data_IF_099103683762
#
_entry.id   IF_099103683762
#
_cell.length_a   1.000
_cell.length_b   1.000
_cell.length_c   1.000
_cell.angle_alpha   90.00
_cell.angle_beta   90.00
_cell.angle_gamma   90.00
#
_symmetry.space_group_name_H-M   'P 1'
#
loop_
_entity.id
_entity.type
_entity.pdbx_description
1 polymer ?
#
# COMPACT_ATOMS: atom_id res chain seq x y z
N UNK A 1 57.14 -41.98 -0.95
CA UNK A 1 56.02 -41.97 -2.38
C UNK A 1 55.09 -41.61 -1.48
N UNK A 2 54.98 -40.56 -0.59
CA UNK A 2 53.59 -39.49 -0.30
C UNK A 2 53.88 -37.98 -0.51
N UNK A 3 53.06 -37.57 -1.61
CA UNK A 3 52.95 -36.30 -1.65
C UNK A 3 51.48 -36.21 -2.61
N UNK A 4 50.67 -35.41 -2.61
CA UNK A 4 49.55 -35.08 -3.04
C UNK A 4 48.36 -35.83 -2.40
N UNK A 5 47.78 -35.06 -1.48
CA UNK A 5 46.28 -34.64 -0.93
C UNK A 5 45.90 -33.96 0.13
N UNK A 6 46.00 -32.54 -0.04
CA UNK A 6 45.68 -31.33 0.46
C UNK A 6 45.61 -29.47 0.10
N UNK A 7 45.06 -29.58 -0.67
CA UNK A 7 45.38 -28.45 -1.71
C UNK A 7 43.97 -28.01 -2.30
N UNK A 8 42.80 -28.38 -1.80
CA UNK A 8 41.66 -27.89 -2.99
C UNK A 8 40.47 -27.68 -1.93
N UNK A 9 40.47 -26.95 -0.74
CA UNK A 9 39.51 -26.68 0.25
C UNK A 9 39.32 -25.45 0.49
N UNK A 10 39.86 -24.76 -0.08
CA UNK A 10 40.27 -22.96 0.63
C UNK A 10 39.59 -21.91 -0.30
N UNK A 11 38.55 -22.16 -1.42
CA UNK A 11 38.53 -21.08 -2.04
C UNK A 11 36.76 -21.25 -2.38
N UNK A 12 35.92 -21.65 -1.71
CA UNK A 12 34.63 -21.15 -1.98
C UNK A 12 33.84 -20.50 -0.87
N UNK A 13 34.70 -19.54 -0.04
CA UNK A 13 33.89 -19.03 0.69
C UNK A 13 33.18 -17.68 -0.44
N UNK A 14 32.40 -18.43 -1.27
CA UNK A 14 30.93 -17.56 -2.09
C UNK A 14 30.39 -16.71 -0.96
N UNK A 15 30.58 -15.28 -0.83
CA UNK A 15 29.61 -14.22 0.68
C UNK A 15 28.29 -14.82 -0.26
N UNK A 16 27.41 -15.70 0.11
CA UNK A 16 26.13 -15.62 0.14
C UNK A 16 25.38 -14.55 0.91
N UNK A 17 25.61 -13.33 0.01
CA UNK A 17 24.86 -12.09 -0.17
C UNK A 17 23.27 -12.99 0.22
N UNK A 18 23.27 -12.96 1.64
CA UNK A 18 21.66 -12.84 1.89
C UNK A 18 20.45 -11.89 1.20
N UNK A 19 19.90 -12.32 0.15
CA UNK A 19 18.99 -11.37 0.05
C UNK A 19 18.07 -11.10 0.71
N UNK A 20 18.34 -9.37 0.40
CA UNK A 20 16.96 -8.62 1.52
C UNK A 20 15.62 -8.90 1.83
N UNK A 21 15.34 -9.28 2.70
CA UNK A 21 13.76 -9.50 2.64
C UNK A 21 12.72 -8.46 1.76
N UNK A 22 13.22 -7.15 1.47
CA UNK A 22 12.53 -6.62 0.60
C UNK A 22 12.94 -6.73 -1.18
N UNK A 23 14.00 -7.48 -1.29
CA UNK A 23 13.93 -7.63 -2.46
C UNK A 23 13.77 -9.20 -3.06
N UNK A 24 12.80 -10.20 -2.30
CA UNK A 24 12.49 -10.76 -2.47
C UNK A 24 11.17 -10.98 -3.25
N UNK A 25 10.22 -12.24 -4.06
CA UNK A 25 9.38 -11.84 -4.45
C UNK A 25 8.17 -11.37 -4.06
N UNK A 26 7.40 -10.36 -4.49
CA UNK A 26 6.41 -9.52 -3.87
C UNK A 26 5.18 -10.67 -3.06
N UNK A 27 5.44 -11.44 -4.28
CA UNK A 27 4.03 -12.63 -3.87
C UNK A 27 4.90 -14.12 -3.61
N UNK A 28 5.09 -14.88 -3.19
CA UNK A 28 5.78 -16.46 -3.28
C UNK A 28 4.79 -16.92 -4.78
N UNK A 29 6.16 -17.75 -5.24
CA UNK A 29 5.60 -18.66 -6.36
C UNK A 29 4.72 -19.52 -6.38
N UNK A 30 4.84 -19.76 -5.56
CA UNK A 30 3.68 -21.02 -4.87
C UNK A 30 2.36 -20.69 -5.33
N UNK A 31 2.09 -19.56 -4.03
CA UNK A 31 0.72 -18.79 -4.02
C UNK A 31 0.36 -18.19 -5.77
N UNK A 32 1.05 -17.73 -6.31
CA UNK A 32 0.86 -17.46 -7.88
C UNK A 32 0.21 -18.55 -8.58
N UNK A 33 1.17 -19.96 -8.53
CA UNK A 33 0.50 -20.88 -9.16
C UNK A 33 -0.93 -20.91 -8.35
N UNK A 34 -0.92 -21.10 -6.79
CA UNK A 34 -2.23 -21.34 -6.83
C UNK A 34 -3.14 -20.05 -7.48
N UNK A 35 -3.25 -18.93 -7.28
CA UNK A 35 -4.30 -18.26 -7.64
C UNK A 35 -4.82 -18.78 -8.71
N UNK A 36 -3.86 -18.61 -9.80
CA UNK A 36 -3.99 -19.17 -11.49
C UNK A 36 -4.48 -20.55 -11.69
N UNK A 37 -4.24 -21.43 -10.19
CA UNK A 37 -5.33 -22.14 -10.78
C UNK A 37 -6.60 -22.56 -10.48
N UNK A 38 -7.17 -20.93 -9.60
CA UNK A 38 -8.64 -20.97 -9.26
C UNK A 38 -9.35 -20.65 -11.25
N UNK A 39 -10.46 -21.36 -10.94
CA UNK A 39 -11.66 -20.97 -11.83
C UNK A 39 -12.87 -21.44 -11.56
N UNK A 40 -13.68 -20.24 -11.96
CA UNK A 40 -15.24 -20.08 -11.68
C UNK A 40 -15.88 -21.58 -12.20
N UNK A 41 -16.21 -22.17 -10.71
CA UNK A 41 -17.11 -23.59 -11.27
C UNK A 41 -17.73 -23.95 -11.89
N UNK A 42 -18.47 -23.02 -12.57
CA UNK A 42 -19.55 -22.91 -13.31
C UNK A 42 -19.28 -21.86 -14.22
N UNK A 43 -19.96 -21.57 -15.33
CA UNK A 43 -20.15 -20.69 -16.41
C UNK A 43 -21.40 -19.73 -16.30
N UNK A 44 -22.36 -20.05 -15.12
CA UNK A 44 -22.92 -19.47 -14.17
C UNK A 44 -22.49 -18.37 -13.02
N UNK A 45 -21.36 -18.61 -12.60
CA UNK A 45 -20.51 -18.38 -11.57
C UNK A 45 -19.46 -16.77 -11.26
N UNK A 46 -20.20 -15.68 -11.01
CA UNK A 46 -19.47 -14.61 -10.83
C UNK A 46 -17.91 -14.69 -10.61
N UNK A 47 -17.19 -14.35 -11.29
CA UNK A 47 -15.32 -14.42 -11.08
C UNK A 47 -15.12 -13.82 -9.73
N UNK A 48 -15.78 -12.87 -9.24
CA UNK A 48 -15.67 -12.28 -7.81
C UNK A 48 -16.49 -13.14 -7.07
N UNK A 49 -15.97 -13.81 -5.98
CA UNK A 49 -16.41 -14.42 -4.73
C UNK A 49 -17.30 -13.99 -3.85
N UNK A 50 -18.40 -15.14 -3.61
CA UNK A 50 -19.02 -14.34 -2.33
C UNK A 50 -18.46 -14.42 -1.04
N UNK A 51 -17.59 -13.94 -0.59
CA UNK A 51 -16.85 -13.62 0.26
C UNK A 51 -16.16 -12.78 1.21
N UNK A 52 -17.01 -11.77 2.06
CA UNK A 52 -16.94 -10.56 2.24
C UNK A 52 -15.54 -10.67 3.48
N UNK A 53 -14.66 -9.61 3.72
CA UNK A 53 -13.66 -9.52 4.74
C UNK A 53 -13.71 -7.96 5.04
N UNK A 54 -14.17 -7.92 6.42
CA UNK A 54 -13.95 -6.82 7.36
C UNK A 54 -12.92 -6.85 8.29
N UNK A 55 -12.33 -5.68 8.30
CA UNK A 55 -10.63 -5.54 9.34
C UNK A 55 -11.78 -4.94 10.32
N UNK A 56 -11.36 -5.71 11.98
CA UNK A 56 -12.14 -4.99 13.20
C UNK A 56 -10.69 -4.89 13.72
N UNK A 57 -10.60 -4.00 14.57
CA UNK A 57 -9.38 -4.06 16.01
C UNK A 57 -9.53 -5.27 16.75
N UNK A 58 -10.79 -5.69 17.17
CA UNK A 58 -11.02 -6.93 17.87
C UNK A 58 -12.17 -7.20 17.72
N UNK A 59 -12.55 -8.54 17.55
CA UNK A 59 -13.73 -9.32 16.86
C UNK A 59 -14.71 -9.40 17.97
N UNK A 60 -14.48 -9.08 19.11
CA UNK A 60 -15.50 -9.16 20.70
C UNK A 60 -15.72 -7.59 21.01
N UNK A 61 -15.58 -6.89 20.41
CA UNK A 61 -16.23 -5.47 20.22
C UNK A 61 -17.14 -5.55 19.41
N UNK A 62 -18.44 -4.78 19.67
CA UNK A 62 -19.60 -4.75 19.33
C UNK A 62 -19.90 -4.40 17.92
N UNK A 63 -20.27 -4.77 17.23
CA UNK A 63 -20.46 -4.84 15.39
C UNK A 63 -21.23 -2.90 15.62
N UNK A 64 -20.58 -2.55 14.88
CA UNK A 64 -21.93 -0.98 14.77
C UNK A 64 -22.97 -1.22 14.31
N UNK A 65 -24.00 -0.47 14.40
CA UNK A 65 -25.76 -0.76 13.85
C UNK A 65 -25.85 -0.95 12.73
N UNK A 66 -25.17 -0.45 11.66
CA UNK A 66 -25.56 -0.63 10.40
C UNK A 66 -25.31 -1.88 10.00
N UNK A 67 -24.24 -2.68 10.49
CA UNK A 67 -23.89 -4.12 10.04
C UNK A 67 -24.86 -5.38 10.06
N UNK A 68 -25.67 -4.60 11.84
CA UNK A 68 -26.64 -5.68 12.19
C UNK A 68 -27.90 -5.15 12.05
N UNK A 69 -29.02 -6.30 12.63
CA UNK A 69 -30.45 -6.37 12.23
C UNK A 69 -30.70 -6.74 11.37
N UNK A 70 -32.55 -6.42 10.90
CA UNK A 70 -33.24 -7.05 10.19
C UNK A 70 -32.56 -6.38 8.31
N UNK A 71 -32.19 -4.90 7.93
CA UNK A 71 -31.98 -4.01 7.50
C UNK A 71 -30.53 -4.10 7.40
N UNK A 72 -30.05 -4.82 8.15
CA UNK A 72 -28.01 -4.56 8.37
C UNK A 72 -27.43 -5.56 7.18
N UNK A 73 -26.35 -4.69 7.00
CA UNK A 73 -25.36 -5.15 6.30
C UNK A 73 -25.33 -7.01 5.82
N UNK A 74 -25.18 -7.33 6.60
CA UNK A 74 -25.07 -9.30 7.31
C UNK A 74 -26.26 -9.44 6.65
N UNK A 75 -27.41 -9.68 6.94
CA UNK A 75 -28.76 -9.79 6.65
C UNK A 75 -29.31 -9.59 5.35
N UNK A 76 -29.12 -8.47 4.89
CA UNK A 76 -29.05 -8.33 3.53
C UNK A 76 -28.30 -9.05 2.62
N UNK A 77 -26.93 -9.05 3.15
CA UNK A 77 -25.82 -10.23 2.24
C UNK A 77 -26.16 -11.88 2.63
N UNK A 78 -26.89 -12.20 3.34
CA UNK A 78 -27.25 -13.62 4.03
C UNK A 78 -26.22 -14.25 2.82
N UNK A 79 -26.21 -14.40 1.78
CA UNK A 79 -25.59 -15.35 0.73
C UNK A 79 -24.04 -15.07 0.52
N UNK A 80 -24.08 -14.27 1.36
CA UNK A 80 -22.48 -14.16 1.74
C UNK A 80 -21.31 -14.66 2.80
N UNK A 81 -20.34 -15.46 2.66
CA UNK A 81 -19.85 -15.64 3.84
C UNK A 81 -18.90 -14.05 4.13
N UNK A 82 -19.42 -13.71 5.59
CA UNK A 82 -18.80 -12.73 6.11
C UNK A 82 -17.36 -13.27 6.93
N UNK A 83 -16.47 -12.24 7.18
CA UNK A 83 -15.29 -12.97 7.77
C UNK A 83 -14.68 -11.37 8.60
N UNK A 84 -14.67 -11.39 9.67
CA UNK A 84 -14.40 -10.58 10.51
C UNK A 84 -12.72 -10.81 11.12
N UNK A 85 -11.94 -9.88 10.69
CA UNK A 85 -10.56 -10.39 10.73
C UNK A 85 -10.04 -9.04 12.00
N UNK A 86 -9.82 -9.41 13.51
CA UNK A 86 -8.98 -8.61 14.14
C UNK A 86 -7.24 -8.73 13.76
N UNK A 87 -6.69 -7.94 14.43
CA UNK A 87 -5.62 -7.74 14.65
C UNK A 87 -4.29 -9.41 14.31
N UNK A 88 -4.73 -10.14 15.37
CA UNK A 88 -4.31 -11.08 15.33
C UNK A 88 -4.29 -11.85 14.48
N UNK A 89 -5.67 -12.46 13.48
CA UNK A 89 -6.14 -13.08 12.24
C UNK A 89 -4.94 -12.24 11.60
N UNK A 90 -5.18 -10.97 11.31
CA UNK A 90 -4.41 -10.23 10.13
C UNK A 90 -2.96 -10.81 10.09
N UNK A 91 -2.09 -10.59 11.15
CA UNK A 91 -0.70 -10.93 11.36
C UNK A 91 -0.75 -12.57 10.99
N UNK A 92 -1.32 -13.54 11.34
CA UNK A 92 -1.19 -14.79 10.87
C UNK A 92 -1.55 -14.77 9.41
N UNK A 93 -2.49 -14.54 9.16
CA UNK A 93 -2.98 -14.65 7.55
C UNK A 93 -1.80 -14.40 7.16
N UNK A 94 -1.13 -12.88 7.12
CA UNK A 94 0.13 -12.65 6.36
C UNK A 94 1.36 -13.53 6.75
N UNK A 95 1.70 -14.09 7.79
CA UNK A 95 2.68 -14.99 7.90
C UNK A 95 2.26 -16.13 7.47
N UNK A 96 1.47 -16.54 7.46
CA UNK A 96 1.43 -18.03 6.76
C UNK A 96 1.19 -18.12 5.26
N UNK A 97 0.59 -17.21 4.64
CA UNK A 97 0.10 -17.40 3.02
C UNK A 97 1.25 -16.25 2.42
N UNK A 98 2.11 -15.18 2.95
CA UNK A 98 2.99 -14.41 2.45
C UNK A 98 4.60 -14.89 2.93
N UNK A 99 4.77 -16.14 4.01
CA UNK A 99 6.35 -16.00 4.66
C UNK A 99 7.27 -15.93 3.18
N UNK A 100 8.20 -15.36 3.30
CA UNK A 100 8.89 -15.51 2.35
C UNK A 100 9.20 -14.51 0.97
N UNK A 101 8.15 -13.56 1.69
CA UNK A 101 7.73 -12.52 0.15
C UNK A 101 8.46 -10.89 0.98
N UNK A 102 8.50 -9.94 0.00
CA UNK A 102 8.50 -8.81 -0.08
C UNK A 102 6.99 -8.03 0.79
N UNK A 103 6.53 -7.99 0.39
CA UNK A 103 4.53 -7.76 0.87
C UNK A 103 4.02 -8.01 2.13
N UNK A 104 5.17 -9.35 2.49
CA UNK A 104 5.19 -9.53 4.34
C UNK A 104 6.37 -8.80 4.82
N UNK A 105 7.52 -8.73 4.26
CA UNK A 105 8.10 -7.39 4.93
C UNK A 105 7.45 -6.28 5.04
N UNK A 106 7.10 -5.63 4.35
CA UNK A 106 6.13 -4.29 3.87
C UNK A 106 5.45 -4.10 4.81
N UNK A 107 4.52 -5.46 4.90
CA UNK A 107 3.39 -5.28 6.20
C UNK A 107 4.08 -5.42 7.30
N UNK A 108 5.54 -5.76 7.56
CA UNK A 108 5.87 -5.83 9.05
C UNK A 108 6.49 -4.73 9.31
N UNK A 109 7.40 -4.15 8.53
CA UNK A 109 7.67 -2.72 8.56
C UNK A 109 7.11 -1.34 9.29
N UNK A 110 5.72 -1.82 8.87
CA UNK A 110 5.14 -0.54 9.63
C UNK A 110 4.55 -0.53 11.08
N UNK A 111 4.51 1.00 11.44
CA UNK A 111 4.50 1.16 12.85
C UNK A 111 3.11 0.61 12.93
N UNK A 112 2.90 -0.38 13.97
CA UNK A 112 1.87 -0.97 14.77
C UNK A 112 0.77 -0.08 15.27
N UNK A 113 1.41 1.58 15.72
CA UNK A 113 0.97 1.83 16.50
C UNK A 113 -0.08 2.82 15.61
N UNK A 114 0.39 2.87 14.48
CA UNK A 114 -0.89 3.45 13.01
C UNK A 114 -1.43 2.05 12.90
N UNK A 115 -2.93 1.93 13.96
CA UNK A 115 -3.99 1.16 13.61
C UNK A 115 -4.34 0.67 12.41
N UNK A 116 -4.25 1.49 11.27
CA UNK A 116 -5.22 1.43 9.79
C UNK A 116 -3.58 0.97 9.13
N UNK A 117 -2.36 1.36 9.50
CA UNK A 117 -1.58 1.41 8.52
C UNK A 117 -1.10 -0.46 7.57
N UNK A 118 -0.85 -1.42 8.75
CA UNK A 118 -1.36 -2.88 8.29
C UNK A 118 -3.09 -3.79 7.42
N UNK A 119 -3.73 -2.61 8.03
CA UNK A 119 -4.81 -2.88 7.18
C UNK A 119 -5.12 -2.58 5.81
N UNK A 120 -3.94 -1.47 5.11
CA UNK A 120 -4.16 -1.29 3.72
C UNK A 120 -3.11 -2.59 3.22
N UNK A 121 -2.13 -2.97 3.86
CA UNK A 121 -1.29 -4.14 2.65
C UNK A 121 -2.63 -5.20 2.90
N UNK A 122 -2.88 -5.82 4.15
CA UNK A 122 -3.67 -6.74 4.57
C UNK A 122 -5.00 -7.18 3.40
N UNK A 123 -5.57 -6.14 3.25
CA UNK A 123 -6.58 -5.70 2.22
C UNK A 123 -6.31 -6.46 1.02
N UNK A 124 -5.08 -5.97 0.49
CA UNK A 124 -4.96 -6.27 -1.15
C UNK A 124 -4.31 -7.65 -0.79
N UNK A 125 -3.86 -8.09 -0.09
CA UNK A 125 -3.61 -9.68 -0.13
C UNK A 125 -4.33 -10.55 0.11
N UNK A 126 -5.44 -10.27 1.24
CA UNK A 126 -6.42 -10.85 1.66
C UNK A 126 -7.06 -11.59 0.22
N UNK A 127 -7.87 -10.09 -0.60
CA UNK A 127 -8.35 -10.08 -1.70
C UNK A 127 -7.38 -10.77 -3.35
N UNK A 128 -6.55 -10.59 -3.10
CA UNK A 128 -5.57 -11.43 -3.70
C UNK A 128 -5.35 -13.23 -4.01
N UNK A 129 -5.44 -13.44 -2.46
CA UNK A 129 -5.53 -14.91 -2.33
C UNK A 129 -6.80 -15.90 -2.56
N UNK A 130 -7.84 -14.62 -1.76
CA UNK A 130 -9.26 -15.24 -1.92
C UNK A 130 -10.24 -14.84 -3.13
N UNK A 131 -9.83 -13.49 -3.12
CA UNK A 131 -10.95 -12.29 -3.66
C UNK A 131 -12.15 -12.26 -2.72
N UNK A 132 -13.19 -11.96 -3.73
CA UNK A 132 -14.62 -11.53 -2.71
C UNK A 132 -14.37 -9.94 -2.69
N UNK A 133 -15.20 -9.53 -1.74
CA UNK A 133 -15.52 -8.41 -1.26
C UNK A 133 -14.42 -7.77 0.07
N UNK A 134 -13.39 -6.89 0.08
CA UNK A 134 -12.97 -5.91 1.42
C UNK A 134 -13.42 -4.93 1.57
N UNK A 135 -14.50 -4.83 2.99
CA UNK A 135 -15.22 -3.55 3.31
C UNK A 135 -14.27 -3.09 4.67
N UNK A 136 -14.02 -1.51 5.08
CA UNK A 136 -14.31 -1.21 6.59
C UNK A 136 -15.21 -1.17 6.69
N UNK A 137 -14.65 -1.34 8.33
CA UNK A 137 -16.06 -1.95 9.56
C UNK A 137 -17.16 -0.69 10.04
N UNK A 138 -16.83 0.48 9.96
CA UNK A 138 -17.68 1.77 9.65
C UNK A 138 -18.00 2.51 8.36
N UNK A 139 -18.03 1.13 7.44
CA UNK A 139 -18.66 1.78 6.17
C UNK A 139 -20.23 0.53 5.65
N UNK A 140 -20.87 1.09 5.02
CA UNK A 140 -21.96 0.12 4.46
C UNK A 140 -22.23 0.23 2.87
N UNK A 141 -22.72 -0.88 2.23
CA UNK A 141 -23.08 -0.90 0.89
C UNK A 141 -24.71 -1.07 1.09
N UNK A 142 -25.97 -0.37 0.93
CA UNK A 142 -27.26 -0.19 1.20
C UNK A 142 -28.00 -1.27 0.10
N UNK A 143 -26.98 -0.88 -0.80
CA UNK A 143 -27.87 -2.44 -2.49
C UNK A 143 -27.14 -3.69 -1.48
N UNK A 144 -28.37 -4.79 -2.18
CA UNK A 144 -27.87 -6.42 -1.94
C UNK A 144 -26.31 -6.61 -3.09
N UNK A 145 -25.17 -7.26 -2.48
CA UNK A 145 -24.17 -7.71 -3.48
C UNK A 145 -24.38 -8.13 -4.46
N UNK A 146 -25.87 -9.21 -4.62
CA UNK A 146 -25.62 -9.91 -5.83
C UNK A 146 -25.91 -8.82 -6.92
N UNK A 147 -26.87 -7.89 -6.49
CA UNK A 147 -27.41 -6.50 -7.23
C UNK A 147 -25.91 -5.69 -7.69
N UNK A 148 -24.76 -5.63 -6.73
CA UNK A 148 -23.38 -4.81 -6.74
C UNK A 148 -22.37 -5.36 -7.67
N UNK A 149 -22.76 -6.99 -7.83
CA UNK A 149 -21.36 -7.94 -8.44
C UNK A 149 -21.76 -8.50 -9.42
N UNK A 150 -21.53 -7.82 -10.75
CA UNK A 150 -21.74 -8.36 -12.25
C UNK A 150 -21.06 -9.57 -12.11
N UNK A 151 -21.40 -10.61 -13.59
CA UNK A 151 -21.07 -12.09 -13.58
C UNK A 151 -19.81 -11.43 -14.24
N UNK A 152 -19.60 -10.54 -15.25
CA UNK A 152 -18.76 -9.73 -15.77
C UNK A 152 -17.59 -9.70 -14.73
N UNK A 153 -17.60 -8.98 -13.57
CA UNK A 153 -16.94 -7.97 -12.72
C UNK A 153 -15.48 -9.12 -12.57
N UNK A 154 -14.44 -8.70 -12.68
CA UNK A 154 -13.23 -9.15 -12.20
C UNK A 154 -12.48 -8.48 -10.77
N UNK A 155 -12.75 -6.84 -11.31
CA UNK A 155 -12.38 -5.84 -10.10
C UNK A 155 -13.48 -4.72 -9.83
N UNK A 156 -13.96 -4.49 -8.94
CA UNK A 156 -14.59 -4.00 -8.83
C UNK A 156 -13.95 -2.51 -7.50
N UNK A 157 -14.28 -1.28 -7.74
CA UNK A 157 -13.91 -0.30 -7.24
C UNK A 157 -14.50 1.09 -7.53
N UNK A 158 -14.45 2.32 -6.66
CA UNK A 158 -15.00 3.13 -6.52
C UNK A 158 -14.66 4.28 -6.80
N UNK A 159 -14.95 5.87 -6.70
CA UNK A 159 -14.18 6.43 -6.82
C UNK A 159 -14.32 7.89 -5.50
N UNK A 160 -12.97 8.46 -4.68
CA UNK A 160 -12.85 9.44 -4.50
C UNK A 160 -13.77 10.99 -4.67
N UNK A 161 -14.16 11.78 -4.10
CA UNK A 161 -14.85 13.10 -4.60
C UNK A 161 -13.22 13.99 -4.90
N UNK A 162 -12.06 13.86 -4.28
CA UNK A 162 -10.95 14.48 -4.36
C UNK A 162 -10.19 14.22 -5.75
N UNK A 163 -10.09 15.17 -6.85
CA UNK A 163 -9.19 15.25 -7.70
C UNK A 163 -7.62 14.57 -7.90
N UNK A 164 -7.25 13.75 -8.38
CA UNK A 164 -5.87 13.48 -8.26
C UNK A 164 -4.97 14.80 -8.82
N UNK A 165 -3.93 14.68 -8.06
CA UNK A 165 -2.86 15.39 -8.39
C UNK A 165 -1.54 14.75 -8.31
N UNK A 166 -0.20 15.02 -8.79
CA UNK A 166 1.10 14.70 -9.14
C UNK A 166 1.80 15.09 -7.29
N UNK A 167 1.10 15.73 -6.67
CA UNK A 167 1.71 15.47 -5.23
C UNK A 167 2.79 14.49 -4.69
N UNK A 168 2.19 13.43 -5.12
CA UNK A 168 2.19 12.24 -4.47
C UNK A 168 4.29 11.58 -3.90
N UNK A 169 4.69 11.77 -5.38
CA UNK A 169 5.75 10.98 -5.93
C UNK A 169 6.51 12.04 -6.47
N UNK A 170 7.56 11.31 -5.92
CA UNK A 170 8.99 12.30 -6.34
C UNK A 170 9.00 11.89 -8.23
N UNK A 171 9.72 12.87 -9.15
CA UNK A 171 9.23 12.61 -10.76
C UNK A 171 9.92 11.44 -11.64
N UNK A 172 11.19 11.19 -10.82
CA UNK A 172 11.62 9.91 -11.01
C UNK A 172 10.97 8.64 -11.02
N UNK A 173 9.65 8.50 -9.80
CA UNK A 173 9.42 7.46 -9.20
C UNK A 173 8.09 6.78 -10.57
N UNK A 174 7.93 5.74 -10.73
CA UNK A 174 7.20 5.24 -12.20
C UNK A 174 5.73 5.69 -11.90
N UNK A 175 5.25 5.77 -10.85
CA UNK A 175 3.88 6.09 -10.63
C UNK A 175 3.33 7.62 -11.01
N UNK A 176 5.04 8.56 -10.61
CA UNK A 176 4.58 9.98 -11.30
C UNK A 176 3.68 10.41 -12.16
N UNK A 177 3.16 11.44 -12.72
CA UNK A 177 2.99 11.76 -14.01
C UNK A 177 4.26 12.20 -15.03
N UNK A 178 5.12 13.14 -14.19
CA UNK A 178 5.74 13.27 -14.93
C UNK A 178 6.60 11.83 -15.48
N UNK A 179 6.71 10.65 -14.79
CA UNK A 179 7.51 9.57 -15.09
C UNK A 179 6.28 8.58 -16.02
N UNK A 180 5.07 9.01 -15.94
CA UNK A 180 3.73 8.58 -16.97
C UNK A 180 3.70 9.16 -18.25
N UNK A 181 4.49 10.13 -18.17
CA UNK A 181 4.22 11.27 -19.53
C UNK A 181 5.79 11.19 -20.16
N UNK A 182 6.58 10.60 -19.44
CA UNK A 182 7.96 10.51 -20.16
C UNK A 182 8.24 8.68 -20.87
N UNK A 183 7.29 8.12 -20.12
CA UNK A 183 7.46 6.73 -20.56
C UNK A 183 6.44 6.20 -21.60
N UNK A 184 5.19 6.97 -21.74
CA UNK A 184 3.93 6.31 -22.90
C UNK A 184 3.47 7.87 -23.46
N UNK A 185 3.94 8.58 -23.31
CA UNK A 185 3.84 10.11 -24.37
C UNK A 185 5.02 10.89 -24.18
N UNK A 186 6.46 10.19 -24.69
CA UNK A 186 7.61 11.16 -24.74
C UNK A 186 7.06 12.02 -26.13
N UNK A 187 7.55 13.05 -25.87
CA UNK A 187 7.49 14.58 -26.58
C UNK A 187 8.10 13.66 -28.06
N UNK A 188 7.23 14.59 -29.19
CA UNK A 188 7.71 14.41 -30.40
C UNK A 188 7.97 15.12 -31.24
N UNK A 189 9.13 15.75 -32.30
CA UNK A 189 9.06 16.89 -32.81
C UNK A 189 7.67 17.49 -33.77
N UNK A 190 6.55 16.28 -34.05
CA UNK A 190 5.40 16.70 -34.55
C UNK A 190 4.35 16.97 -33.61
N UNK A 191 4.66 16.73 -32.05
CA UNK A 191 3.97 16.83 -30.99
C UNK A 191 4.91 17.18 -29.29
N UNK A 192 5.41 18.56 -29.41
CA UNK A 192 6.04 18.53 -27.95
C UNK A 192 5.61 18.56 -26.99
N UNK A 193 4.00 18.77 -26.82
CA UNK A 193 3.79 18.54 -25.36
C UNK A 193 2.13 17.73 -25.55
N UNK A 194 2.14 16.29 -25.62
CA UNK A 194 1.30 15.56 -25.81
C UNK A 194 0.62 15.61 -24.46
N UNK A 195 -0.86 15.80 -24.94
CA UNK A 195 -2.03 15.44 -23.64
C UNK A 195 -1.68 14.39 -22.95
N UNK A 196 -1.53 14.25 -21.65
CA UNK A 196 -1.47 12.69 -21.12
C UNK A 196 -3.35 12.46 -20.77
N UNK A 197 -4.31 11.56 -21.41
CA UNK A 197 -5.43 11.37 -21.33
C UNK A 197 -6.17 11.38 -19.50
N UNK A 198 -7.04 11.96 -19.47
CA UNK A 198 -7.49 12.36 -18.35
C UNK A 198 -8.14 10.97 -18.38
N UNK A 199 -8.23 10.03 -16.97
CA UNK A 199 -8.73 8.68 -17.04
C UNK A 199 -9.38 8.60 -15.73
N UNK A 200 -10.47 8.21 -15.62
CA UNK A 200 -11.43 8.07 -14.58
C UNK A 200 -11.74 9.27 -13.62
N UNK A 201 -12.36 10.43 -14.33
CA UNK A 201 -12.59 11.64 -14.15
C UNK A 201 -12.06 12.38 -13.44
N UNK A 202 -10.70 11.94 -13.89
CA UNK A 202 -9.21 12.60 -12.78
C UNK A 202 -9.64 12.53 -11.36
N UNK A 203 -10.58 11.13 -10.82
CA UNK A 203 -10.49 10.98 -9.59
C UNK A 203 -9.66 10.01 -8.95
N UNK A 204 -9.28 10.02 -7.65
CA UNK A 204 -8.80 9.15 -7.12
C UNK A 204 -9.83 7.96 -6.54
N UNK A 205 -9.88 6.68 -6.38
CA UNK A 205 -9.94 5.41 -6.20
C UNK A 205 -9.76 5.44 -4.31
N UNK A 206 -10.86 5.03 -4.09
CA UNK A 206 -10.55 4.78 -2.27
C UNK A 206 -10.64 3.31 -2.56
N UNK A 207 -10.32 2.73 -1.37
CA UNK A 207 -10.10 1.52 -0.78
C UNK A 207 -10.69 0.95 0.52
N UNK A 208 -11.43 1.70 0.62
CA UNK A 208 -12.34 1.31 1.67
C UNK A 208 -13.51 -0.10 1.63
N UNK A 209 -13.82 -0.26 0.08
CA UNK A 209 -14.44 -1.18 -0.28
C UNK A 209 -13.99 -1.73 -1.64
N UNK A 210 -13.44 -2.62 -1.53
CA UNK A 210 -12.72 -3.15 -3.18
C UNK A 210 -13.02 -4.52 -3.16
N UNK A 211 -13.59 -4.86 -4.30
CA UNK A 211 -14.23 -6.40 -5.33
C UNK A 211 -13.15 -7.04 -6.19
N UNK A 212 -12.94 -7.97 -5.77
CA UNK A 212 -12.11 -8.36 -6.73
C UNK A 212 -11.55 -10.09 -6.70
N UNK A 213 -11.59 -10.30 -8.15
CA UNK A 213 -11.43 -12.27 -8.26
C UNK A 213 -10.40 -12.45 -7.44
N UNK A 214 -9.63 -13.80 -6.93
CA UNK A 214 -8.42 -14.10 -6.82
C UNK A 214 -7.38 -14.01 -7.46
N UNK A 215 -6.09 -13.43 -7.54
CA UNK A 215 -5.14 -13.48 -8.42
C UNK A 215 -5.05 -12.48 -9.42
N UNK A 216 -6.23 -11.26 -9.10
CA UNK A 216 -6.09 -10.27 -10.62
C UNK A 216 -4.86 -9.34 -10.69
N UNK A 217 -4.37 -9.33 -11.88
CA UNK A 217 -3.28 -8.67 -11.91
C UNK A 217 -2.92 -7.47 -11.91
N UNK A 218 -4.16 -6.36 -11.62
CA UNK A 218 -4.18 -5.10 -10.95
C UNK A 218 -3.52 -5.27 -9.46
N UNK A 219 -4.09 -5.81 -8.27
CA UNK A 219 -3.44 -6.11 -7.22
C UNK A 219 -2.37 -6.51 -6.94
N UNK A 220 -1.73 -7.37 -7.67
CA UNK A 220 -0.38 -7.56 -7.83
C UNK A 220 0.46 -6.33 -8.11
N UNK A 221 0.14 -6.15 -9.35
CA UNK A 221 0.90 -4.17 -9.91
C UNK A 221 0.85 -3.30 -8.58
N UNK A 222 -0.01 -3.36 -7.81
CA UNK A 222 -0.33 -2.32 -6.96
C UNK A 222 0.59 -2.33 -5.65
N UNK A 223 0.17 -3.92 -5.45
CA UNK A 223 1.21 -4.49 -3.86
C UNK A 223 2.84 -4.25 -4.47
N UNK A 224 3.50 -4.47 -5.66
CA UNK A 224 4.56 -4.23 -6.94
C UNK A 224 5.44 -2.42 -5.96
N UNK A 225 3.93 -1.91 -6.53
CA UNK A 225 4.56 -0.27 -6.05
C UNK A 225 4.01 -0.06 -4.54
N UNK A 226 3.19 -0.16 -3.61
CA UNK A 226 3.57 0.01 -2.12
C UNK A 226 5.08 -0.71 -1.42
N UNK A 227 5.55 -2.12 -2.06
CA UNK A 227 6.64 -2.87 -1.86
C UNK A 227 7.80 -1.29 -2.22
N UNK A 228 7.38 -1.36 -3.80
CA UNK A 228 9.04 -0.29 -4.27
C UNK A 228 8.45 1.09 -3.37
N UNK A 229 7.71 1.25 -3.09
CA UNK A 229 7.64 2.75 -2.11
C UNK A 229 7.94 2.46 -0.39
N UNK A 230 7.49 1.65 0.22
CA UNK A 230 7.98 1.11 1.50
C UNK A 230 9.58 0.71 1.57
N UNK A 231 10.22 0.24 0.62
CA UNK A 231 11.80 -0.24 0.15
C UNK A 231 12.55 1.35 0.36
N UNK A 232 11.90 2.20 -0.78
CA UNK A 232 12.86 3.68 -0.93
C UNK A 232 12.47 4.12 0.25
N UNK A 233 11.41 4.41 1.13
CA UNK A 233 11.32 4.56 2.41
C UNK A 233 12.42 4.19 3.28
N UNK A 234 11.99 2.97 3.33
CA UNK A 234 12.57 2.42 4.11
C UNK A 234 14.27 2.50 3.47
N UNK A 235 15.14 2.50 2.73
CA UNK A 235 16.46 2.98 2.52
C UNK A 235 16.78 4.48 2.85
N UNK A 236 15.49 5.07 3.36
CA UNK A 236 15.76 7.17 2.83
C UNK A 236 16.07 7.35 1.81
N UNK A 237 15.39 6.89 0.93
CA UNK A 237 15.43 7.38 -1.10
C UNK A 237 13.89 8.02 -0.78
N UNK A 238 13.20 8.44 -0.10
CA UNK A 238 11.46 8.51 -0.31
C UNK A 238 11.48 9.10 -1.42
N UNK A 239 10.55 7.82 -2.23
CA UNK A 239 9.87 8.75 -3.36
C UNK A 239 8.72 9.48 -3.41
N UNK A 240 8.06 9.87 -2.18
CA UNK A 240 6.93 9.97 -2.07
C UNK A 240 7.27 11.86 -1.27
N UNK A 241 6.70 12.88 -2.33
CA UNK A 241 6.76 14.57 -1.92
C UNK A 241 5.97 14.89 -0.46
N UNK A 242 7.09 14.76 0.48
CA UNK A 242 6.37 15.86 1.46
C UNK A 242 6.93 16.72 1.30
N UNK A 243 5.91 17.68 1.82
CA UNK A 243 6.23 19.52 2.54
C UNK A 243 6.20 19.33 4.18
N UNK A 244 6.75 20.22 4.76
CA UNK A 244 6.14 20.68 6.00
C UNK A 244 5.01 21.21 6.36
N UNK A 245 4.28 21.06 5.48
CA UNK A 245 2.95 21.57 5.58
C UNK A 245 1.38 20.73 5.29
N UNK A 246 2.01 19.21 4.61
CA UNK A 246 1.68 18.23 4.46
C UNK A 246 1.25 17.69 5.91
N UNK A 247 0.02 17.07 5.85
CA UNK A 247 -0.51 16.18 6.71
C UNK A 247 0.54 14.60 7.05
N UNK A 248 0.22 14.42 8.41
CA UNK A 248 1.41 13.08 8.39
C UNK A 248 0.48 11.84 7.76
N UNK A 249 -1.09 11.95 7.17
CA UNK A 249 -1.35 11.34 7.01
C UNK A 249 -1.06 10.90 5.54
N UNK A 250 -0.28 11.64 4.58
CA UNK A 250 0.00 11.54 3.09
C UNK A 250 0.55 10.59 3.04
N UNK A 251 2.01 10.64 3.86
CA UNK A 251 2.89 9.15 3.51
C UNK A 251 1.88 8.27 3.69
N UNK A 252 1.27 7.66 4.48
CA UNK A 252 0.02 6.14 4.88
C UNK A 252 -0.51 6.38 3.21
N UNK A 253 -1.34 7.75 2.64
CA UNK A 253 -1.76 7.84 1.60
C UNK A 253 -1.78 7.70 0.18
N UNK A 254 -0.29 7.88 -0.22
CA UNK A 254 0.88 7.86 -1.15
C UNK A 254 1.26 6.78 -1.21
N UNK A 255 1.78 5.93 -0.11
CA UNK A 255 2.27 4.72 0.37
C UNK A 255 1.58 3.48 0.04
N UNK A 256 0.27 3.46 0.42
CA UNK A 256 -0.52 2.50 0.29
C UNK A 256 -2.06 2.39 -0.22
N UNK A 257 -2.89 3.79 -0.42
CA UNK A 257 -3.66 3.85 -1.26
C UNK A 257 -4.29 4.47 -2.42
N UNK A 258 -3.36 5.62 -2.01
CA UNK A 258 -3.10 6.11 -3.72
C UNK A 258 -2.49 5.35 -4.80
N UNK A 259 -1.17 4.27 -4.70
CA UNK A 259 -1.17 3.41 -5.61
C UNK A 259 -2.21 2.70 -6.72
N UNK A 260 -3.24 2.23 -6.16
CA UNK A 260 -4.45 1.93 -6.34
C UNK A 260 -4.51 2.45 -7.48
N UNK A 261 -5.11 3.95 -7.86
CA UNK A 261 -5.43 4.53 -9.13
C UNK A 261 -4.03 4.51 -9.88
N UNK A 262 -2.99 4.83 -9.51
CA UNK A 262 -1.88 5.32 -10.18
C UNK A 262 -1.35 4.02 -11.12
N UNK A 263 -1.51 2.55 -10.59
CA UNK A 263 -0.91 1.44 -10.96
C UNK A 263 -2.27 1.09 -12.11
N UNK A 264 -3.84 1.33 -11.81
CA UNK A 264 -4.53 1.02 -12.86
C UNK A 264 -4.24 2.20 -13.75
N UNK A 265 -4.01 3.55 -13.76
CA UNK A 265 -3.39 4.06 -14.99
C UNK A 265 -2.67 3.59 -15.23
N UNK A 266 -1.21 3.35 -14.90
CA UNK A 266 0.15 2.77 -15.97
C UNK A 266 -0.60 1.60 -16.48
N UNK A 267 -1.24 0.54 -16.13
CA UNK A 267 -1.41 -0.33 -16.76
C UNK A 267 -2.34 -0.19 -18.04
N UNK A 268 -3.27 0.95 -17.68
CA UNK A 268 -3.93 1.06 -18.83
C UNK A 268 -3.00 1.50 -20.20
N UNK A 269 -2.04 2.93 -20.09
CA UNK A 269 -1.04 3.08 -20.58
C UNK A 269 -0.01 1.61 -21.11
N UNK A 270 0.04 0.82 -20.33
CA UNK A 270 0.89 -0.31 -20.76
C UNK A 270 -0.08 -0.96 -22.20
N UNK A 271 -1.02 -0.68 -22.73
CA UNK A 271 -1.73 -1.44 -23.37
C UNK A 271 -2.46 -2.57 -22.46
N UNK A 272 -2.82 -2.83 -21.73
CA UNK A 272 -3.63 -3.55 -20.85
C UNK A 272 -4.52 -3.06 -20.98
N UNK A 273 -5.82 -4.08 -22.00
CA UNK A 273 -6.94 -3.94 -21.91
C UNK A 273 -7.35 -3.95 -20.82
N UNK A 274 -8.31 -2.86 -20.59
CA UNK A 274 -9.40 -2.51 -19.20
C UNK A 274 -10.40 -4.32 -18.88
N UNK A 275 -10.96 -4.88 -20.13
CA UNK A 275 -11.64 -5.87 -20.41
C UNK A 275 -10.31 -7.11 -19.54
N UNK A 276 -9.03 -7.31 -19.64
CA UNK A 276 -8.24 -7.78 -19.31
C UNK A 276 -7.73 -8.14 -17.76
N UNK A 277 -8.01 -6.87 -17.32
CA UNK A 277 -7.99 -6.61 -15.64
C UNK A 277 -9.43 -6.51 -15.30
N UNK A 278 -10.60 -6.88 -16.40
CA UNK A 278 -12.10 -6.50 -16.24
C UNK A 278 -12.48 -5.67 -14.54
N UNK A 279 -11.86 -4.35 -15.04
CA UNK A 279 -11.95 -3.29 -13.96
C UNK A 279 -13.37 -2.46 -14.50
N UNK A 280 -13.76 -2.41 -13.46
CA UNK A 280 -15.27 -2.12 -13.12
C UNK A 280 -15.00 -0.59 -12.29
N UNK A 281 -15.14 0.61 -13.02
CA UNK A 281 -15.16 1.54 -11.81
C UNK A 281 -16.55 2.11 -11.73
N UNK A 282 -16.80 2.10 -10.26
CA UNK A 282 -18.28 2.71 -9.82
C UNK A 282 -17.88 4.08 -9.96
N UNK A 283 -18.96 4.80 -9.09
CA UNK A 283 -19.51 6.05 -8.95
C UNK A 283 -19.14 7.10 -8.01
N UNK A 284 -18.64 7.97 -7.45
CA UNK A 284 -18.47 8.64 -6.22
C UNK A 284 -19.19 7.78 -5.24
N UNK A 285 -18.14 7.26 -3.94
CA UNK A 285 -17.99 6.86 -3.24
C UNK A 285 -19.23 5.49 -3.34
N UNK A 286 -19.48 4.65 -4.26
CA UNK A 286 -20.85 4.47 -4.53
C UNK A 286 -21.82 4.54 -4.00
N UNK A 287 -22.02 5.73 -4.44
CA UNK A 287 -23.29 6.07 -4.19
C UNK A 287 -24.74 5.83 -5.32
N UNK A 288 -24.74 4.72 -6.21
CA UNK A 288 -25.47 4.62 -6.98
C UNK A 288 -25.83 3.27 -6.18
N UNK A 289 -25.15 2.62 -5.10
CA UNK A 289 -25.48 1.25 -4.11
C UNK A 289 -25.93 1.89 -2.79
N UNK A 290 -26.51 3.19 -2.56
CA UNK A 290 -26.64 3.51 -1.26
C UNK A 290 -25.80 3.44 0.10
N UNK A 291 -24.49 3.44 -0.76
CA UNK A 291 -23.10 3.25 0.20
C UNK A 291 -22.76 4.67 0.82
N UNK A 292 -22.41 4.39 2.25
CA UNK A 292 -22.06 5.73 3.55
C UNK A 292 -20.87 5.17 3.64
N UNK A 293 -19.93 5.87 4.10
CA UNK A 293 -18.73 5.96 4.62
C UNK A 293 -18.50 6.77 6.26
N UNK A 294 -18.52 6.14 7.07
CA UNK A 294 -18.74 6.77 8.64
C UNK A 294 -17.47 7.58 8.81
N UNK A 295 -16.57 7.21 8.29
CA UNK A 295 -14.92 7.29 9.01
C UNK A 295 -15.17 8.84 8.77
N UNK A 296 -15.16 9.89 7.86
CA UNK A 296 -15.60 11.58 7.95
C UNK A 296 -16.44 11.52 8.77
N UNK A 297 -17.13 11.44 9.56
CA UNK A 297 -17.98 12.11 10.18
C UNK A 297 -17.45 11.99 11.91
N UNK A 298 -16.32 11.14 12.02
CA UNK A 298 -15.66 10.94 13.42
C UNK A 298 -14.50 11.29 13.30
N UNK A 299 -14.36 12.65 12.63
CA UNK A 299 -12.90 13.39 13.07
C UNK A 299 -13.04 14.24 14.53
N UNK A 300 -13.98 14.18 15.01
CA UNK A 300 -14.40 14.64 16.17
C UNK A 300 -13.45 14.22 17.47
N UNK A 301 -13.52 12.61 17.32
CA UNK A 301 -13.06 11.89 17.96
C UNK A 301 -11.23 11.84 18.52
N UNK A 302 -11.26 12.02 19.55
CA UNK A 302 -9.23 12.27 20.16
C UNK A 302 -8.73 11.03 19.89
N UNK A 303 -9.32 9.49 19.70
CA UNK A 303 -8.41 9.18 19.40
C UNK A 303 -8.14 8.61 17.99
N UNK A 304 -8.80 9.26 16.96
CA UNK A 304 -8.49 8.80 15.74
C UNK A 304 -7.29 9.08 15.23
N UNK A 305 -7.15 8.03 14.52
CA UNK A 305 -5.96 7.42 13.93
C UNK A 305 -4.79 8.57 13.19
N UNK A 306 -5.55 9.75 12.63
CA UNK A 306 -5.02 11.09 12.13
C UNK A 306 -4.33 11.33 13.48
N UNK A 307 -5.30 12.01 14.44
CA UNK A 307 -5.35 12.87 15.33
C UNK A 307 -4.01 12.04 16.13
N UNK A 308 -4.35 10.51 16.35
CA UNK A 308 -2.78 9.88 16.68
C UNK A 308 -1.11 10.03 16.39
N UNK A 309 -1.44 10.24 15.38
CA UNK A 309 -0.10 10.25 14.12
C UNK A 309 0.23 11.42 14.62
N UNK A 310 -0.11 12.84 14.33
CA UNK A 310 -0.22 13.77 15.07
C UNK A 310 0.10 14.07 16.51
N UNK A 311 -0.45 13.42 17.19
CA UNK A 311 -0.32 13.82 18.71
C UNK A 311 1.25 13.26 18.90
N UNK A 312 1.42 12.17 18.50
CA UNK A 312 2.15 11.55 18.85
C UNK A 312 3.75 11.05 18.58
N UNK A 313 3.35 11.73 17.16
CA UNK A 313 4.76 12.48 16.23
C UNK A 313 5.31 11.04 15.74
N UNK A 314 4.27 9.98 15.63
CA UNK A 314 4.82 8.54 15.40
C UNK A 314 5.77 8.17 13.98
N UNK A 315 6.35 7.77 13.87
CA UNK A 315 7.17 7.15 12.63
C UNK A 315 6.60 5.87 11.92
N UNK A 316 6.60 6.53 10.87
CA UNK A 316 5.21 5.51 9.72
C UNK A 316 6.01 4.26 9.77
N UNK A 317 7.04 3.87 9.44
CA UNK A 317 8.24 2.39 9.80
C UNK A 317 7.96 2.55 11.03
N UNK A 318 8.33 0.89 11.27
CA UNK A 318 8.78 0.67 12.79
C UNK A 318 10.83 1.10 12.91
N UNK A 319 11.19 0.58 11.99
CA UNK A 319 12.61 0.78 11.88
C UNK A 319 12.51 1.31 9.83
N UNK A 320 14.27 1.76 9.48
CA UNK A 320 14.77 1.95 8.43
C UNK A 320 15.82 1.69 8.86
N UNK A 321 16.63 1.37 7.11
CA UNK A 321 17.54 0.84 7.05
C UNK A 321 18.81 1.99 8.13
N UNK A 322 20.17 1.18 8.21
CA UNK A 322 21.17 2.26 8.83
C UNK A 322 21.10 3.10 7.91
N UNK A 323 21.99 4.31 8.24
CA UNK A 323 22.60 5.37 7.66
C UNK A 323 23.63 4.55 7.13
N UNK A 324 24.12 4.65 5.85
CA UNK A 324 25.34 4.37 5.74
C UNK A 324 26.63 5.24 6.28
N UNK A 325 26.72 4.50 6.80
CA UNK A 325 27.56 5.04 8.56
C UNK A 325 28.92 5.80 8.04
N UNK A 326 29.56 4.98 7.02
CA UNK A 326 31.05 5.49 6.11
C UNK A 326 30.65 6.76 5.64
N UNK A 327 29.65 7.23 5.01
CA UNK A 327 29.33 8.60 4.37
C UNK A 327 29.21 9.41 4.99
N UNK A 328 28.27 9.14 6.32
CA UNK A 328 27.60 9.99 6.97
C UNK A 328 27.85 10.36 8.43
N UNK A 329 28.76 9.27 8.94
CA UNK A 329 29.10 9.54 10.66
C UNK A 329 29.83 11.11 11.21
N UNK A 330 28.85 11.48 12.14
CA UNK A 330 29.25 12.77 12.51
C UNK A 330 28.79 13.95 11.55
N UNK A 331 27.55 13.42 10.49
CA UNK A 331 27.04 14.60 9.99
C UNK A 331 25.52 14.46 10.48
N UNK A 332 24.85 15.84 10.20
CA UNK A 332 23.67 15.97 10.29
C UNK A 332 23.33 16.00 9.20
N UNK A 333 21.89 14.91 8.90
CA UNK A 333 21.71 14.28 7.48
C UNK A 333 20.12 14.73 7.50
N UNK A 334 19.27 15.50 6.28
CA UNK A 334 18.23 15.04 5.63
C UNK A 334 18.10 14.70 4.77
N UNK A 335 17.19 13.44 4.27
CA UNK A 335 17.07 12.99 3.50
C UNK A 335 16.01 13.53 2.72
N UNK A 336 15.85 13.23 1.13
CA UNK A 336 15.55 13.91 -0.08
C UNK A 336 13.47 13.36 0.16
N UNK A 337 12.75 14.26 0.41
CA UNK A 337 11.70 14.06 0.56
C UNK A 337 11.49 13.83 1.88
N UNK A 338 12.10 14.00 2.98
CA UNK A 338 11.65 13.82 4.23
C UNK A 338 11.59 15.27 5.28
N UNK A 339 10.92 15.02 5.83
CA UNK A 339 10.53 15.95 7.37
C UNK A 339 12.02 16.02 8.02
N UNK A 340 12.02 14.99 8.87
CA UNK A 340 13.35 14.68 9.53
C UNK A 340 14.73 14.77 9.29
N UNK A 341 15.32 15.71 10.69
CA UNK A 341 16.95 16.13 10.42
C UNK A 341 17.49 15.13 11.45
N UNK A 342 18.38 14.60 11.24
CA UNK A 342 19.07 13.76 12.28
C UNK A 342 20.61 13.92 12.19
N UNK A 343 21.16 13.68 13.11
CA UNK A 343 22.39 13.06 13.46
C UNK A 343 22.83 11.61 13.63
N UNK A 344 23.87 11.48 12.57
CA UNK A 344 24.49 9.93 12.54
C UNK A 344 25.67 10.36 13.38
N UNK A 345 25.57 9.15 14.27
CA UNK A 345 26.80 9.04 15.28
C UNK A 345 26.54 7.68 15.99
N UNK A 346 27.65 6.80 16.24
CA UNK A 346 28.03 5.83 16.58
C UNK A 346 27.37 4.90 15.17
N UNK A 347 27.36 5.50 14.62
CA UNK A 347 26.36 4.52 13.08
C UNK A 347 25.06 3.99 13.57
N UNK A 348 24.60 5.26 14.67
CA UNK A 348 23.12 5.00 14.11
C UNK A 348 22.86 6.56 14.38
N UNK A 349 21.27 6.66 14.23
CA UNK A 349 20.52 7.96 13.70
C UNK A 349 20.37 8.58 15.13
N UNK A 350 20.03 9.81 15.67
CA UNK A 350 19.59 10.41 16.43
C UNK A 350 18.66 11.35 15.51
N UNK A 351 17.03 11.13 15.75
CA UNK A 351 16.68 12.27 15.28
C UNK A 351 16.78 13.62 16.23
N UNK A 352 16.50 14.76 15.46
CA UNK A 352 16.46 15.94 17.16
C UNK A 352 14.49 15.85 17.19
N UNK A 353 14.41 16.01 18.88
CA UNK A 353 13.10 16.12 18.73
C UNK A 353 12.23 17.56 18.26
N UNK A 354 12.80 18.23 18.23
CA UNK A 354 12.09 20.08 17.65
C UNK A 354 13.66 20.53 16.98
N UNK A 355 13.76 21.51 16.28
CA UNK A 355 14.36 22.44 15.98
C UNK A 355 15.47 23.21 17.18
N UNK A 356 14.34 23.30 18.38
CA UNK A 356 15.47 24.41 19.01
C UNK A 356 16.76 23.18 19.81
N UNK A 357 16.42 22.29 19.83
CA UNK A 357 17.47 20.88 19.95
C UNK A 357 18.49 21.12 19.19
N UNK A 358 18.38 21.11 17.89
CA UNK A 358 18.98 21.16 16.71
C UNK A 358 20.22 22.77 16.73
N UNK A 359 19.30 23.39 17.14
CA UNK A 359 20.14 24.85 17.62
C UNK A 359 20.97 24.91 18.48
N UNK A 360 20.18 23.97 19.76
CA UNK A 360 20.96 24.24 20.93
C UNK A 360 22.19 23.36 21.05
N UNK A 361 22.47 22.28 20.09
CA UNK A 361 23.34 21.74 19.79
C UNK A 361 24.62 22.45 18.84
N UNK A 362 24.19 23.28 18.46
CA UNK A 362 25.18 24.35 17.85
C UNK A 362 24.93 23.93 16.24
N UNK A 363 24.01 23.19 15.80
CA UNK A 363 24.24 22.80 13.96
C UNK A 363 22.95 24.24 13.29
N UNK A 364 23.36 24.38 12.57
CA UNK A 364 22.35 25.42 11.35
C UNK A 364 21.97 24.77 10.51
N UNK A 365 21.24 24.65 9.54
CA UNK A 365 20.53 24.91 8.35
C UNK A 365 21.82 24.28 6.94
N UNK A 366 22.93 25.09 7.76
CA UNK A 366 23.64 24.30 6.57
C UNK A 366 24.89 23.42 6.52
N UNK A 367 24.50 23.29 7.68
CA UNK A 367 25.31 21.71 8.47
C UNK A 367 24.24 20.69 8.04
N UNK A 368 23.41 20.88 7.40
CA UNK A 368 22.33 19.68 6.85
C UNK A 368 22.86 18.95 5.40
N UNK A 369 23.31 17.88 5.32
CA UNK A 369 23.57 17.51 4.32
C UNK A 369 22.39 16.70 3.96
N UNK A 370 21.77 17.48 2.49
CA UNK A 370 20.70 16.68 1.58
C UNK A 370 21.23 15.55 1.40
N UNK A 371 21.09 14.43 1.62
CA UNK A 371 20.88 13.20 0.78
C UNK A 371 19.83 12.63 -0.14
N UNK A 372 20.05 12.23 -1.50
CA UNK A 372 18.88 12.66 -2.37
C UNK A 372 18.80 11.30 -3.28
#
# INVERSE_FOLDING_TARGET
KMYFLCWFCFLCFWTCQSLQPYDLPVVPESLKQQVLSIKPKSSSDKFIPRIAWIAVRNISEEKPKHMLGPNGFIERNSNWKMNFCDNEMKDRFMEVNFAGSSILWAYNILNPAIGTSKVEIWRLAVLYLHGGMYMDDDANIGTNLEDVVLPTDKFLLGKEPYDFDDRCYTPDFPLSNHSITQRFFAPTDSNPHPAVPTLFDNKFFFNWAIFSNPGNPLLLRIMEHIVALLKAEYLNESKIKLSPLDHRGKLLMCATTFPITHAAREMIFENKQIEEMGLRVGGLYFKEYDAEMKAWNNDWRPDRWVKQIHKHRMPYLRAYAPPRAETYEGKVVQCKGQREIYLVQDKTRRAFPDFTTFTAMKFTLDDVHLVG
#
